data_IF_458821301508
#
_entry.id   IF_458821301508
#
_cell.length_a   1.000
_cell.length_b   1.000
_cell.length_c   1.000
_cell.angle_alpha   90.00
_cell.angle_beta   90.00
_cell.angle_gamma   90.00
#
_symmetry.space_group_name_H-M   'P 1'
#
loop_
_entity.id
_entity.type
_entity.pdbx_description
1 polymer ?
#
# COMPACT_ATOMS: atom_id res chain seq x y z
N UNK A 1 13.45 -18.28 6.32
CA UNK A 1 11.72 -17.92 6.05
C UNK A 1 11.80 -16.36 5.09
N UNK A 2 11.45 -16.90 4.21
CA UNK A 2 11.58 -15.44 3.17
C UNK A 2 10.53 -15.33 3.47
N UNK A 3 10.27 -13.44 4.16
CA UNK A 3 9.04 -12.73 4.14
C UNK A 3 9.04 -12.43 2.69
N UNK A 4 7.69 -12.96 2.25
CA UNK A 4 6.99 -12.51 1.46
C UNK A 4 6.80 -10.83 1.08
N UNK A 5 7.87 -10.09 0.32
CA UNK A 5 8.28 -8.84 0.15
C UNK A 5 7.02 -8.53 -0.63
N UNK A 6 5.85 -8.93 -1.56
CA UNK A 6 4.35 -8.51 -1.62
C UNK A 6 3.64 -8.71 -0.86
N UNK A 7 3.64 -9.27 0.19
CA UNK A 7 2.66 -9.07 1.35
C UNK A 7 2.25 -7.46 1.99
N UNK A 8 1.48 -7.01 1.61
CA UNK A 8 0.85 -5.73 2.66
C UNK A 8 0.48 -6.02 4.24
N UNK A 9 1.80 -5.06 5.26
CA UNK A 9 1.38 -5.36 5.90
C UNK A 9 1.08 -3.90 6.82
N UNK A 10 0.64 -3.95 7.98
CA UNK A 10 0.30 -2.14 8.47
C UNK A 10 1.54 -1.67 9.03
N UNK A 11 2.58 -1.73 8.81
CA UNK A 11 3.66 -1.07 8.83
C UNK A 11 3.89 -0.16 7.26
N UNK A 12 3.74 -1.04 6.37
CA UNK A 12 3.73 -0.32 4.97
C UNK A 12 2.74 0.54 5.08
N UNK A 13 1.23 0.22 5.31
CA UNK A 13 0.34 1.45 5.45
C UNK A 13 0.73 2.58 6.51
N UNK A 14 1.01 2.10 7.78
CA UNK A 14 1.12 3.76 7.99
C UNK A 14 2.73 4.30 8.29
N UNK A 15 3.93 3.82 7.07
CA UNK A 15 4.89 4.32 6.18
C UNK A 15 4.31 5.19 5.28
N UNK A 16 2.78 4.87 4.67
CA UNK A 16 2.50 5.78 3.25
C UNK A 16 1.63 6.79 3.82
N UNK A 17 0.50 6.82 4.92
CA UNK A 17 0.25 7.55 5.43
C UNK A 17 1.06 8.96 6.19
N UNK A 18 2.48 8.47 6.71
CA UNK A 18 3.07 9.36 7.43
C UNK A 18 3.64 9.82 6.14
N UNK A 19 4.05 9.68 4.85
CA UNK A 19 4.38 9.87 3.69
C UNK A 19 3.84 11.54 3.30
N UNK A 20 3.97 12.70 3.18
CA UNK A 20 3.71 13.96 3.42
C UNK A 20 2.85 13.90 1.96
N UNK A 21 2.85 13.35 1.20
CA UNK A 21 1.93 13.66 -0.37
C UNK A 21 1.28 12.94 -0.14
N UNK A 22 -0.41 13.56 -0.52
CA UNK A 22 -1.37 12.51 -0.56
C UNK A 22 -1.57 11.90 -2.29
N UNK A 23 -0.52 12.19 -3.18
CA UNK A 23 -0.34 11.25 -4.56
C UNK A 23 0.91 10.41 -4.35
N UNK A 24 1.29 10.57 -2.94
CA UNK A 24 2.41 8.98 -2.68
C UNK A 24 1.68 8.04 -2.58
N UNK A 25 1.98 6.76 -3.32
CA UNK A 25 1.12 5.28 -3.61
C UNK A 25 2.12 4.39 -2.79
N UNK A 26 1.60 3.22 -2.49
CA UNK A 26 1.95 1.94 -2.48
C UNK A 26 2.06 1.22 -3.78
N UNK A 27 3.38 0.86 -4.32
CA UNK A 27 3.34 -0.24 -5.57
C UNK A 27 3.68 -1.18 -5.26
N UNK A 28 3.34 -2.20 -5.94
CA UNK A 28 4.17 -3.27 -6.32
C UNK A 28 5.11 -3.28 -7.56
N UNK A 29 6.03 -3.67 -7.19
CA UNK A 29 7.02 -3.77 -8.67
C UNK A 29 8.42 -5.12 -8.15
N UNK A 30 8.75 -6.08 -9.39
CA UNK A 30 9.34 -7.01 -9.20
C UNK A 30 9.04 -8.07 -8.08
N UNK A 31 7.83 -8.06 -7.19
CA UNK A 31 7.54 -8.60 -6.17
C UNK A 31 8.16 -8.07 -4.91
N UNK A 32 8.03 -6.55 -5.02
CA UNK A 32 8.67 -5.86 -3.96
C UNK A 32 7.64 -4.67 -4.34
N UNK A 33 7.24 -4.32 -2.43
CA UNK A 33 6.12 -3.27 -2.20
C UNK A 33 7.02 -2.13 -1.97
N UNK A 34 6.97 -0.99 -2.63
CA UNK A 34 7.75 0.19 -2.37
C UNK A 34 6.66 0.87 -2.41
N UNK A 35 7.23 2.28 -1.40
CA UNK A 35 6.28 3.70 -1.44
C UNK A 35 7.06 5.11 -2.26
N UNK A 36 6.41 4.79 -3.37
CA UNK A 36 6.84 5.69 -3.93
C UNK A 36 5.66 7.21 -4.47
N UNK A 37 6.79 8.80 -4.82
CA UNK A 37 5.69 9.65 -5.14
C UNK A 37 4.78 10.07 -6.39
N UNK A 38 4.35 9.85 -6.35
CA UNK A 38 3.16 9.42 -7.50
C UNK A 38 3.14 10.60 -8.44
N UNK A 39 3.93 9.53 -9.44
CA UNK A 39 5.01 10.10 -11.36
C UNK A 39 3.67 9.48 -11.78
N UNK A 40 3.63 9.76 -13.20
CA UNK A 40 2.67 9.26 -14.12
C UNK A 40 3.64 8.88 -15.13
N UNK A 41 5.03 8.42 -15.15
CA UNK A 41 5.58 7.37 -15.97
C UNK A 41 5.83 6.28 -15.32
N UNK A 42 5.80 5.27 -14.50
CA UNK A 42 5.66 3.73 -13.92
C UNK A 42 5.06 2.62 -14.33
N UNK A 43 5.09 2.60 -16.00
CA UNK A 43 3.81 1.49 -16.49
C UNK A 43 4.30 0.48 -16.12
N UNK A 44 5.41 -0.32 -15.30
CA UNK A 44 6.22 -1.66 -14.94
C UNK A 44 5.54 -1.61 -13.63
N UNK A 45 4.55 -1.14 -12.81
CA UNK A 45 4.12 -1.05 -11.54
C UNK A 45 2.63 -1.07 -11.41
N UNK A 46 2.29 -1.96 -10.47
CA UNK A 46 0.90 -2.18 -10.43
C UNK A 46 0.90 -0.93 -8.80
N UNK A 47 0.42 0.12 -9.49
CA UNK A 47 -0.19 0.84 -8.04
C UNK A 47 -1.53 -0.07 -7.30
N UNK A 48 -0.94 -0.35 -5.50
CA UNK A 48 -1.74 -0.91 -4.74
C UNK A 48 -3.25 0.15 -4.05
N UNK A 49 -2.38 1.40 -3.30
CA UNK A 49 -3.45 2.36 -3.20
C UNK A 49 -2.36 3.89 -3.11
N UNK A 50 -3.04 4.88 -3.16
CA UNK A 50 -2.92 5.88 -2.86
C UNK A 50 -2.91 6.61 -1.69
N UNK A 51 -1.88 7.56 -0.46
CA UNK A 51 -2.14 8.23 0.60
C UNK A 51 -3.29 9.01 0.61
N UNK A 52 -3.95 9.10 0.08
CA UNK A 52 -5.20 10.14 -0.39
C UNK A 52 -6.30 8.70 -0.07
N UNK A 53 -6.34 7.84 -0.75
CA UNK A 53 -7.46 6.95 -1.07
C UNK A 53 -7.25 5.76 0.37
N UNK A 54 -6.20 5.69 1.25
CA UNK A 54 -5.81 5.03 2.27
C UNK A 54 -6.55 5.99 3.49
N UNK A 55 -6.13 7.35 3.06
CA UNK A 55 -6.47 7.99 4.62
C UNK A 55 -8.16 8.09 4.31
N UNK A 56 -8.77 8.16 3.14
CA UNK A 56 -10.48 8.04 2.79
C UNK A 56 -11.13 7.10 3.71
N UNK A 57 -10.24 5.78 3.06
CA UNK A 57 -10.61 4.53 4.10
C UNK A 57 -10.30 4.28 5.59
N UNK A 58 -9.69 4.45 5.82
CA UNK A 58 -8.88 4.38 7.54
C UNK A 58 -8.68 5.58 8.27
N UNK A 59 -8.57 6.52 8.03
CA UNK A 59 -8.63 7.86 8.31
C UNK A 59 -7.00 8.24 8.36
N UNK A 60 -6.48 9.80 8.83
CA UNK A 60 -5.46 9.72 8.52
C UNK A 60 -4.37 9.63 9.77
N UNK A 61 -5.14 8.96 11.02
CA UNK A 61 -4.31 8.65 11.96
C UNK A 61 -5.15 7.16 12.41
N UNK A 62 -5.38 6.40 11.49
CA UNK A 62 -5.85 5.28 12.13
C UNK A 62 -4.79 3.91 13.30
N UNK A 63 -5.93 3.51 13.85
CA UNK A 63 -5.29 2.15 15.24
C UNK A 63 -4.66 1.02 13.92
N UNK A 64 -3.52 0.22 14.95
CA UNK A 64 -3.27 -0.82 14.53
C UNK A 64 -4.32 -1.44 13.91
N UNK A 65 -5.47 -2.25 14.51
CA UNK A 65 -6.34 -2.94 14.15
C UNK A 65 -7.06 -2.19 12.96
N UNK A 66 -7.32 -1.37 12.41
CA UNK A 66 -7.97 -0.34 11.02
C UNK A 66 -6.65 -0.63 10.25
N UNK A 67 -5.38 -0.73 10.24
CA UNK A 67 -4.22 -0.91 9.72
C UNK A 67 -4.12 -2.38 9.51
N UNK A 68 -4.20 -3.41 10.09
CA UNK A 68 -4.33 -4.75 9.69
C UNK A 68 -5.36 -4.94 8.98
N UNK A 69 -6.32 -4.55 9.25
CA UNK A 69 -7.93 -4.92 8.97
C UNK A 69 -7.47 -4.75 6.96
N UNK A 70 -7.31 -3.21 6.95
CA UNK A 70 -6.82 -2.84 5.71
C UNK A 70 -6.15 -3.66 4.81
N UNK A 71 -4.67 -3.91 5.51
CA UNK A 71 -3.92 -4.93 4.71
C UNK A 71 -4.11 -5.95 4.47
N UNK A 72 -5.01 -6.86 5.28
CA UNK A 72 -5.58 -7.95 4.69
C UNK A 72 -6.65 -7.87 3.71
N UNK A 73 -7.33 -6.89 3.41
CA UNK A 73 -8.17 -6.77 2.87
C UNK A 73 -7.56 -6.41 1.19
N UNK A 74 -6.44 -5.53 1.10
CA UNK A 74 -5.67 -5.04 -0.19
C UNK A 74 -4.90 -6.24 -0.35
N UNK A 75 -4.26 -7.64 0.66
CA UNK A 75 -3.70 -8.67 0.06
C UNK A 75 -4.90 -9.69 -0.56
N UNK A 76 -5.97 -9.23 -0.01
CA UNK A 76 -6.82 -10.17 -0.79
C UNK A 76 -7.64 -9.72 -2.02
N UNK A 77 -7.11 -8.28 -2.25
CA UNK A 77 -7.56 -7.91 -3.52
C UNK A 77 -6.59 -7.57 -4.45
N UNK A 78 -5.08 -8.16 -4.01
CA UNK A 78 -3.85 -8.23 -4.78
C UNK A 78 -3.75 -10.08 -5.36
N UNK A 79 -4.45 -10.76 -4.58
CA UNK A 79 -4.68 -12.12 -4.88
C UNK A 79 -5.62 -12.45 -6.32
N UNK A 80 -6.74 -11.59 -5.85
CA UNK A 80 -7.59 -11.89 -7.05
C UNK A 80 -7.63 -11.19 -8.44
N UNK A 81 -6.30 -10.80 -8.29
CA UNK A 81 -5.76 -9.39 -9.36
C UNK A 81 -4.57 -10.51 -10.02
N UNK A 82 -4.50 -11.47 -9.84
CA UNK A 82 -3.36 -12.52 -10.04
C UNK A 82 -2.33 -12.41 -10.00
N UNK A 83 -1.56 -11.54 -8.83
CA UNK A 83 -0.11 -11.13 -8.38
C UNK A 83 0.45 -12.04 -7.76
#
# INVERSE_FOLDING_TARGET
>A
MTADKTKITPENLRQLLEAGSPHTRLVLTEGRLRIEPGSEDDLDTLVVITRGDLAARVGDQPDEAALSHEAASLNTELRLLGA
#
